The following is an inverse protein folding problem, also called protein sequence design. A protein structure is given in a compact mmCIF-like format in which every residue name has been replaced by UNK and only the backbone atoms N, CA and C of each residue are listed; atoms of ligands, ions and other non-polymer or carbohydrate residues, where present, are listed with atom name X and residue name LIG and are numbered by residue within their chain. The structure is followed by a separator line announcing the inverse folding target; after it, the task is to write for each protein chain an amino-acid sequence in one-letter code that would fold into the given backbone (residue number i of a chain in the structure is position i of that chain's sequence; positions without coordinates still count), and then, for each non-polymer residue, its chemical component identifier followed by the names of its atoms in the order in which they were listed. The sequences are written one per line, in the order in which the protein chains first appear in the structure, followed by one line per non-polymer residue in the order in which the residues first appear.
data_IF_577726373626
#
_entry.id   IF_577726373626
#
_cell.length_a   1.000
_cell.length_b   1.000
_cell.length_c   1.000
_cell.angle_alpha   90.00
_cell.angle_beta   90.00
_cell.angle_gamma   90.00
#
_symmetry.space_group_name_H-M   'P 1'
#
loop_
_entity.id
_entity.type
_entity.pdbx_description
1 polymer ?
#
# COMPACT_ATOMS: atom_id res chain seq x y z
N UNK A 1 -10.59 -15.02 16.56
CA UNK A 1 -9.46 -16.03 16.89
C UNK A 1 -8.80 -16.54 15.66
N UNK A 2 -9.54 -16.18 14.40
CA UNK A 2 -8.46 -16.03 12.75
C UNK A 2 -7.39 -15.22 12.48
N UNK A 3 -7.75 -14.40 12.98
CA UNK A 3 -6.27 -13.19 12.41
C UNK A 3 -4.59 -13.75 12.98
N UNK A 4 -4.44 -14.69 14.64
CA UNK A 4 -3.50 -14.88 15.01
C UNK A 4 -2.91 -15.83 13.76
N UNK A 5 -3.39 -16.54 13.47
CA UNK A 5 -2.46 -17.65 12.47
C UNK A 5 -2.23 -17.27 11.09
N UNK A 6 -3.02 -16.33 10.45
CA UNK A 6 -2.22 -15.59 9.42
C UNK A 6 -0.44 -15.19 9.30
N UNK A 7 -0.44 -14.41 10.50
CA UNK A 7 0.30 -13.72 10.56
C UNK A 7 1.86 -14.84 11.42
N UNK A 8 1.51 -15.75 11.59
CA UNK A 8 2.24 -17.00 11.98
C UNK A 8 2.96 -17.31 10.68
N UNK A 9 2.00 -17.84 9.62
CA UNK A 9 2.49 -18.31 8.43
C UNK A 9 3.31 -17.56 7.27
N UNK A 10 2.84 -16.13 7.53
CA UNK A 10 3.61 -14.90 6.74
C UNK A 10 4.81 -14.59 7.52
N UNK A 11 5.48 -14.82 8.84
CA UNK A 11 6.06 -14.60 9.81
C UNK A 11 7.31 -16.05 9.33
N UNK A 12 6.90 -17.44 9.25
CA UNK A 12 7.88 -18.43 9.07
C UNK A 12 8.64 -17.95 7.47
N UNK A 13 7.60 -17.32 6.36
CA UNK A 13 8.18 -17.39 5.22
C UNK A 13 9.21 -16.24 4.91
N UNK A 14 9.29 -14.90 5.93
CA UNK A 14 9.85 -13.88 5.70
C UNK A 14 11.24 -14.22 6.47
N UNK A 15 11.68 -15.04 7.09
CA UNK A 15 12.85 -15.38 7.60
C UNK A 15 14.31 -16.17 6.70
N UNK A 16 13.46 -16.63 5.88
CA UNK A 16 14.54 -17.32 4.59
C UNK A 16 14.88 -16.16 3.49
N UNK A 17 14.24 -14.50 3.52
CA UNK A 17 14.12 -14.07 2.19
C UNK A 17 14.87 -12.44 2.62
N UNK A 18 15.55 -12.35 3.88
CA UNK A 18 16.29 -10.77 4.26
C UNK A 18 17.32 -11.08 4.26
N UNK A 19 17.77 -12.47 3.18
CA UNK A 19 19.32 -13.02 2.67
C UNK A 19 19.75 -12.31 1.68
N UNK A 20 18.46 -12.66 0.58
CA UNK A 20 18.59 -12.36 -1.00
C UNK A 20 18.15 -10.76 -1.45
N UNK A 21 17.75 -10.19 -0.49
CA UNK A 21 17.33 -8.73 -1.03
C UNK A 21 18.45 -7.69 -1.23
N UNK A 22 19.29 -8.10 -0.27
CA UNK A 22 20.46 -7.34 0.32
C UNK A 22 21.80 -6.98 -0.80
N UNK A 23 21.51 -8.28 -2.04
CA UNK A 23 22.37 -8.09 -3.31
C UNK A 23 21.76 -6.99 -4.02
N UNK A 24 20.46 -6.83 -4.72
CA UNK A 24 19.68 -5.94 -5.87
C UNK A 24 19.69 -4.73 -5.32
N UNK A 25 19.62 -4.21 -3.66
CA UNK A 25 19.88 -2.95 -3.66
C UNK A 25 21.18 -2.18 -4.08
N UNK A 26 22.20 -2.18 -3.64
CA UNK A 26 23.49 -1.62 -4.20
C UNK A 26 23.32 -0.95 -5.58
N UNK A 27 22.44 -1.29 -6.47
CA UNK A 27 22.57 -0.94 -7.87
C UNK A 27 21.36 -0.19 -8.36
N UNK A 28 20.44 0.31 -7.53
CA UNK A 28 19.60 1.19 -7.66
C UNK A 28 20.36 2.30 -7.38
N UNK A 29 21.44 2.98 -6.85
CA UNK A 29 22.17 4.31 -6.50
C UNK A 29 23.28 4.53 -7.70
N UNK A 30 23.93 3.28 -7.76
CA UNK A 30 25.10 3.47 -8.88
C UNK A 30 24.83 3.91 -10.46
N UNK A 31 23.78 2.78 -10.63
CA UNK A 31 23.21 2.84 -12.43
C UNK A 31 22.64 4.15 -12.82
N UNK A 32 22.33 5.56 -11.88
CA UNK A 32 21.19 6.70 -11.67
C UNK A 32 23.28 7.84 -11.83
N UNK A 33 23.81 7.24 -11.45
CA UNK A 33 25.08 8.34 -11.36
C UNK A 33 26.04 8.47 -12.59
N UNK A 34 26.18 7.02 -13.08
CA UNK A 34 26.56 7.03 -14.42
C UNK A 34 25.95 7.43 -15.69
N UNK A 35 24.74 7.92 -15.89
CA UNK A 35 24.02 8.42 -16.65
C UNK A 35 23.99 10.07 -16.99
N UNK A 36 25.68 10.96 -16.34
CA UNK A 36 25.22 12.08 -16.40
C UNK A 36 25.82 13.03 -17.35
N UNK A 37 25.67 12.36 -18.54
CA UNK A 37 25.60 12.79 -20.11
C UNK A 37 24.32 12.53 -20.97
N UNK A 38 23.50 11.80 -20.70
CA UNK A 38 21.96 11.34 -21.49
C UNK A 38 20.85 12.61 -21.04
N UNK A 39 20.47 13.15 -22.46
CA UNK A 39 19.31 13.33 -22.33
C UNK A 39 18.08 12.68 -21.65
N UNK A 40 18.05 12.89 -20.60
CA UNK A 40 16.49 11.71 -20.13
C UNK A 40 15.42 11.80 -20.50
N UNK A 41 15.01 10.96 -21.38
CA UNK A 41 13.34 11.27 -21.89
C UNK A 41 12.60 11.84 -21.27
N UNK A 42 11.33 12.63 -22.23
CA UNK A 42 10.77 13.96 -21.12
C UNK A 42 9.20 12.18 -20.56
N UNK A 43 9.15 11.15 -21.20
CA UNK A 43 8.83 10.33 -20.69
C UNK A 43 8.76 9.63 -19.28
N UNK A 44 10.11 9.43 -19.36
CA UNK A 44 10.99 9.27 -18.02
C UNK A 44 10.72 9.96 -16.80
N UNK A 45 10.69 11.22 -16.90
CA UNK A 45 10.50 12.38 -16.56
C UNK A 45 9.01 12.46 -15.71
N UNK A 46 7.59 12.18 -17.12
CA UNK A 46 6.98 12.21 -16.40
C UNK A 46 6.62 10.62 -15.38
N UNK A 47 6.92 9.71 -15.86
CA UNK A 47 6.70 8.79 -15.33
C UNK A 47 6.77 8.59 -13.88
N UNK A 48 8.23 9.23 -13.64
CA UNK A 48 8.65 9.57 -11.89
C UNK A 48 7.40 10.23 -11.32
N UNK A 49 7.55 11.76 -12.25
CA UNK A 49 6.57 12.06 -11.20
C UNK A 49 5.31 11.94 -10.95
N UNK A 50 4.49 10.70 -11.78
CA UNK A 50 3.44 10.42 -11.60
C UNK A 50 3.45 9.19 -10.31
N UNK A 51 4.58 8.48 -10.69
CA UNK A 51 4.41 7.48 -9.91
C UNK A 51 4.87 8.61 -8.18
N UNK A 52 5.75 9.42 -8.03
CA UNK A 52 5.90 9.85 -6.61
C UNK A 52 5.00 10.45 -6.16
N UNK A 53 3.96 10.93 -6.92
CA UNK A 53 2.61 11.68 -6.39
C UNK A 53 2.11 10.56 -5.97
N UNK A 54 1.68 9.06 -7.13
CA UNK A 54 0.84 8.29 -6.50
C UNK A 54 1.15 7.94 -5.17
N UNK A 55 2.53 7.80 -4.78
CA UNK A 55 3.00 7.12 -3.78
C UNK A 55 2.65 8.00 -2.51
N UNK A 56 2.79 9.39 -2.63
CA UNK A 56 2.52 10.50 -1.89
C UNK A 56 0.70 10.51 -1.12
N UNK A 57 0.02 10.22 -2.41
CA UNK A 57 -1.06 10.20 -2.34
C UNK A 57 -1.47 9.21 -1.25
N UNK A 58 -1.29 7.74 -1.72
CA UNK A 58 -0.99 6.26 -1.29
C UNK A 58 -0.83 6.58 0.45
N UNK A 59 0.17 7.10 0.61
CA UNK A 59 0.58 7.36 2.24
C UNK A 59 -0.12 8.63 2.94
N UNK A 60 -0.88 9.60 2.42
CA UNK A 60 -1.40 10.34 2.64
C UNK A 60 -2.64 9.79 3.40
N UNK A 61 -3.30 8.91 2.42
CA UNK A 61 -4.86 8.52 2.56
C UNK A 61 -4.50 7.70 3.60
N UNK A 62 -3.55 6.56 3.56
CA UNK A 62 -2.92 5.38 4.61
C UNK A 62 -2.88 6.45 6.34
N UNK A 63 -2.34 7.51 6.08
CA UNK A 63 -2.23 8.23 7.58
C UNK A 63 -3.31 8.41 7.62
N UNK A 64 -4.47 9.23 7.05
CA UNK A 64 -5.36 10.23 7.65
C UNK A 64 -6.74 8.57 7.42
N UNK A 65 -6.64 7.52 6.87
CA UNK A 65 -7.68 6.39 7.35
C UNK A 65 -7.19 6.43 9.15
N UNK A 66 -5.99 6.08 8.73
CA UNK A 66 -5.40 5.14 10.48
C UNK A 66 -5.87 6.87 11.22
N UNK A 67 -5.75 7.99 11.42
CA UNK A 67 -5.84 9.38 12.00
C UNK A 67 -7.77 8.95 12.41
N UNK A 68 -8.64 8.76 11.36
CA UNK A 68 -10.14 8.72 11.47
C UNK A 68 -10.18 6.95 12.43
N UNK A 69 -9.69 5.93 11.75
CA UNK A 69 -10.21 4.99 12.63
C UNK A 69 -9.77 5.13 14.16
N UNK A 70 -8.38 5.39 14.16
CA UNK A 70 -7.94 5.36 15.82
C UNK A 70 -8.80 6.46 16.45
N UNK A 71 -9.39 7.91 15.94
CA UNK A 71 -9.88 8.75 16.51
C UNK A 71 -11.37 8.89 15.98
N UNK A 72 -12.22 8.14 16.04
CA UNK A 72 -13.54 7.84 15.84
C UNK A 72 -14.42 9.32 16.08
N UNK A 73 -13.99 10.24 16.78
CA UNK A 73 -14.52 12.10 16.39
C UNK A 73 -13.96 12.90 14.80
N UNK A 74 -12.92 12.08 14.14
CA UNK A 74 -12.24 13.18 13.36
C UNK A 74 -12.56 12.85 12.29
N UNK A 75 -14.27 11.99 11.78
CA UNK A 75 -14.31 11.68 10.37
C UNK A 75 -15.58 10.76 10.53
N UNK A 76 -16.31 10.75 9.16
CA UNK A 76 -17.81 9.88 8.94
C UNK A 76 -17.26 8.57 8.52
N UNK A 77 -18.74 7.79 8.41
CA UNK A 77 -18.42 6.66 7.44
C UNK A 77 -18.23 7.10 6.35
N UNK A 78 -18.82 7.86 5.53
CA UNK A 78 -19.23 8.08 3.97
C UNK A 78 -17.75 8.32 4.32
N UNK A 79 -16.80 9.25 4.69
CA UNK A 79 -15.46 9.84 4.25
C UNK A 79 -14.13 8.69 4.41
N UNK A 80 -14.66 7.98 4.97
CA UNK A 80 -13.55 6.27 5.44
C UNK A 80 -13.70 5.27 4.00
N UNK A 81 -15.45 5.36 3.83
CA UNK A 81 -15.88 4.64 2.27
C UNK A 81 -14.81 5.22 1.54
N UNK A 82 -15.24 6.71 1.00
CA UNK A 82 -14.56 7.24 -0.49
C UNK A 82 -12.94 7.61 -0.09
N UNK A 83 -12.76 7.70 1.02
CA UNK A 83 -10.83 7.43 1.40
C UNK A 83 -10.46 5.78 0.98
N UNK A 84 -10.92 4.85 1.58
CA UNK A 84 -10.24 3.39 0.97
C UNK A 84 -10.79 3.08 -0.69
N UNK A 85 -11.95 3.40 -0.83
CA UNK A 85 -11.93 3.50 -2.25
C UNK A 85 -10.76 4.06 -3.08
N UNK A 86 -10.29 5.29 -3.11
CA UNK A 86 -9.51 5.90 -3.43
C UNK A 86 -8.51 5.53 -3.16
N UNK A 87 -8.29 5.15 -1.99
CA UNK A 87 -6.95 4.58 -1.89
C UNK A 87 -6.35 2.59 -2.08
N UNK A 88 -7.54 1.86 -2.19
CA UNK A 88 -7.63 0.97 -2.99
C UNK A 88 -7.62 1.15 -4.89
N UNK A 89 -7.78 1.97 -5.42
CA UNK A 89 -7.88 2.57 -6.53
C UNK A 89 -6.41 3.12 -6.99
N UNK A 90 -5.59 3.70 -6.16
CA UNK A 90 -4.23 3.91 -5.93
C UNK A 90 -3.36 2.87 -5.73
N UNK A 91 -3.41 1.85 -4.90
CA UNK A 91 -2.72 0.79 -5.14
C UNK A 91 -3.18 -0.40 -6.10
N UNK A 92 -3.73 0.04 -6.63
CA UNK A 92 -4.41 -1.32 -8.00
C UNK A 92 -3.37 -0.28 -9.30
N UNK A 93 -3.18 1.25 -9.18
CA UNK A 93 -2.63 1.56 -10.28
C UNK A 93 -1.04 1.39 -10.03
N UNK A 94 -0.70 1.43 -8.68
CA UNK A 94 0.88 0.83 -8.11
C UNK A 94 1.40 -0.49 -8.80
N UNK A 95 0.23 -1.62 -8.47
CA UNK A 95 0.12 -2.83 -9.50
C UNK A 95 0.61 -3.11 -10.44
N UNK A 96 -0.40 -1.72 -11.05
CA UNK A 96 -0.37 -1.91 -12.75
C UNK A 96 1.02 -0.67 -13.21
N UNK A 97 1.42 -0.08 -12.44
CA UNK A 97 3.38 0.57 -12.69
C UNK A 97 3.88 -0.59 -13.07
N UNK A 98 3.91 -1.51 -11.19
CA UNK A 98 5.11 -2.60 -10.73
C UNK A 98 5.27 -3.47 -12.16
N UNK A 99 3.81 -4.00 -12.98
CA UNK A 99 3.62 -4.66 -14.16
C UNK A 99 4.45 -4.31 -15.22
N UNK A 100 4.23 -2.90 -15.73
CA UNK A 100 4.56 -2.65 -16.86
C UNK A 100 6.31 -1.65 -16.46
N UNK A 101 6.46 -1.27 -15.68
CA UNK A 101 7.68 -0.66 -15.40
C UNK A 101 8.47 -0.64 -13.60
N UNK A 102 8.83 -2.63 -13.84
CA UNK A 102 9.11 -2.87 -12.59
C UNK A 102 10.37 -2.47 -11.74
N UNK A 103 11.26 -2.33 -12.42
CA UNK A 103 12.76 -1.38 -11.83
C UNK A 103 12.54 -0.27 -11.36
N UNK A 104 11.73 0.88 -12.04
CA UNK A 104 11.61 2.11 -11.75
C UNK A 104 10.12 2.25 -10.50
N UNK A 105 9.36 1.37 -10.75
CA UNK A 105 8.68 1.54 -9.59
C UNK A 105 9.03 1.17 -8.21
N UNK A 106 9.74 0.12 -8.09
CA UNK A 106 10.04 -0.66 -7.36
C UNK A 106 11.25 0.04 -6.22
N UNK A 107 12.28 1.13 -6.77
CA UNK A 107 13.21 2.19 -6.67
C UNK A 107 12.61 3.38 -5.95
N UNK A 108 11.20 3.80 -6.77
CA UNK A 108 10.51 4.75 -6.16
C UNK A 108 9.77 4.67 -5.24
N UNK A 109 8.75 3.61 -5.02
CA UNK A 109 7.64 2.72 -3.84
C UNK A 109 8.48 2.49 -2.97
N UNK A 110 9.87 1.81 -3.11
CA UNK A 110 10.35 1.10 -1.77
C UNK A 110 9.59 1.07 -0.84
N UNK A 111 9.71 2.44 -0.18
CA UNK A 111 9.05 2.55 1.24
C UNK A 111 7.20 2.11 1.41
N UNK A 112 6.48 2.12 0.25
CA UNK A 112 5.35 1.19 0.36
C UNK A 112 5.47 0.10 -0.01
N UNK A 113 6.52 -0.31 -0.73
CA UNK A 113 6.63 -1.82 -1.07
C UNK A 113 7.31 -2.87 0.38
N UNK A 114 8.11 -1.83 1.30
CA UNK A 114 9.03 -2.19 2.46
C UNK A 114 7.55 -2.37 3.74
N UNK A 115 6.47 -2.07 3.64
CA UNK A 115 5.37 -2.16 4.45
C UNK A 115 5.15 -3.83 4.40
N UNK A 116 4.31 -3.95 5.57
CA UNK A 116 3.63 -5.16 5.45
C UNK A 116 2.06 -5.24 5.17
N UNK A 117 1.66 -4.08 4.67
CA UNK A 117 0.12 -3.92 4.31
C UNK A 117 0.22 -2.77 4.91
N UNK A 118 -1.30 -1.63 4.81
CA UNK A 118 -1.71 -0.40 4.88
C UNK A 118 -1.33 -0.68 6.52
N UNK A 119 -1.29 0.44 6.98
CA UNK A 119 -1.27 0.92 8.13
C UNK A 119 -2.59 0.96 9.29
N UNK A 120 -3.80 1.34 8.35
CA UNK A 120 -5.37 1.69 8.57
C UNK A 120 -6.17 -0.09 8.76
N UNK A 121 -5.53 -0.66 8.50
CA UNK A 121 -5.88 -2.07 8.64
C UNK A 121 -5.31 -2.80 10.32
N UNK A 122 -4.28 -2.26 10.52
CA UNK A 122 -3.77 -2.64 11.75
C UNK A 122 -4.42 -2.27 12.57
N UNK A 123 -5.89 -1.36 12.90
CA UNK A 123 -7.03 -0.80 13.43
C UNK A 123 -7.84 -1.78 14.15
N UNK A 124 -7.88 -1.70 15.10
CA UNK A 124 -9.08 -2.79 15.96
C UNK A 124 -10.88 -2.01 15.37
N UNK A 125 -10.73 -2.53 14.32
CA UNK A 125 -12.42 -1.61 13.89
C UNK A 125 -13.20 -2.90 13.53
N UNK A 126 -14.54 -2.91 14.77
CA UNK A 126 -15.65 -4.00 14.49
C UNK A 126 -16.92 -3.02 14.50
N UNK A 127 -18.18 -3.85 13.93
CA UNK A 127 -19.42 -3.29 13.10
C UNK A 127 -19.76 -2.64 14.53
N UNK A 128 -19.51 -2.90 15.64
CA UNK A 128 -20.20 -2.46 17.32
C UNK A 128 -19.62 -1.05 17.44
N UNK A 129 -18.11 -1.07 17.05
CA UNK A 129 -17.48 0.46 17.43
C UNK A 129 -17.63 1.19 16.39
N UNK A 130 -17.91 0.99 15.07
CA UNK A 130 -18.34 1.65 13.58
C UNK A 130 -19.90 2.23 14.14
N UNK A 131 -20.49 1.40 14.52
CA UNK A 131 -22.24 2.25 14.66
C UNK A 131 -22.10 2.95 15.75
N UNK A 132 -21.43 2.69 17.22
CA UNK A 132 -21.62 2.51 18.43
C UNK A 132 -21.49 4.19 18.73
N UNK A 133 -19.69 4.47 18.00
CA UNK A 133 -18.61 5.97 17.89
C UNK A 133 -18.85 6.50 16.83
N UNK A 134 -19.15 6.31 15.60
CA UNK A 134 -19.30 7.00 14.74
C UNK A 134 -20.63 7.31 14.11
N UNK A 135 -21.62 6.51 14.51
CA UNK A 135 -23.27 6.44 14.02
C UNK A 135 -23.50 5.77 12.77
N UNK A 136 -22.48 4.94 12.25
CA UNK A 136 -22.46 4.19 10.89
C UNK A 136 -24.02 3.51 10.79
N UNK A 137 -24.28 3.74 9.70
CA UNK A 137 -25.57 2.39 9.40
C UNK A 137 -25.18 0.83 9.18
N UNK A 138 -25.98 0.07 9.30
CA UNK A 138 -25.40 -1.34 9.01
C UNK A 138 -24.53 -1.61 7.65
N UNK A 139 -25.50 -0.81 6.60
CA UNK A 139 -24.81 -1.41 5.37
C UNK A 139 -23.69 0.17 5.40
N UNK A 140 -23.46 0.80 5.41
CA UNK A 140 -22.03 1.57 5.50
C UNK A 140 -20.91 0.63 6.33
N UNK A 141 -21.10 0.08 7.75
CA UNK A 141 -20.52 -0.53 8.14
C UNK A 141 -19.75 -1.92 7.52
N UNK A 142 -20.96 -2.57 6.47
CA UNK A 142 -20.56 -3.94 6.06
C UNK A 142 -20.10 -3.27 4.50
N UNK A 143 -20.18 -2.22 4.03
CA UNK A 143 -19.15 -1.34 2.89
C UNK A 143 -17.81 -1.41 3.35
N UNK A 144 -17.49 -0.50 4.52
CA UNK A 144 -16.74 -0.32 5.40
C UNK A 144 -15.56 -1.84 5.51
N UNK A 145 -16.05 -2.91 5.48
CA UNK A 145 -15.85 -4.13 6.33
C UNK A 145 -15.14 -5.05 4.76
N UNK A 146 -16.07 -4.78 3.81
CA UNK A 146 -15.66 -5.10 2.52
C UNK A 146 -14.41 -4.60 1.57
N UNK A 147 -14.83 -3.40 1.82
CA UNK A 147 -13.57 -2.67 1.33
C UNK A 147 -12.03 -3.09 1.33
N UNK A 148 -12.36 -3.04 3.08
CA UNK A 148 -10.82 -3.52 3.87
C UNK A 148 -10.70 -4.94 3.39
N UNK A 149 -11.64 -5.74 2.95
CA UNK A 149 -10.95 -7.19 2.68
C UNK A 149 -10.50 -7.04 1.05
N UNK A 150 -11.36 -6.05 0.24
CA UNK A 150 -10.55 -5.78 -1.13
C UNK A 150 -9.13 -5.08 -1.06
N UNK A 151 -8.95 -4.19 0.04
CA UNK A 151 -7.77 -3.81 0.18
C UNK A 151 -6.75 -4.94 0.36
N UNK A 152 -6.83 -5.75 1.67
CA UNK A 152 -5.96 -7.13 1.66
C UNK A 152 -5.57 -7.85 0.20
N UNK A 153 -6.95 -7.89 -0.11
CA UNK A 153 -6.27 -8.74 -1.73
C UNK A 153 -5.63 -8.04 -2.43
N UNK A 154 -5.73 -6.26 -3.00
CA UNK A 154 -4.94 -5.86 -3.66
C UNK A 154 -3.48 -5.51 -3.05
N UNK A 155 -3.06 -5.40 -1.77
CA UNK A 155 -2.19 -5.52 -1.13
C UNK A 155 -1.37 -7.00 -1.19
N UNK A 156 -1.89 -7.93 -1.08
CA UNK A 156 -0.91 -9.19 -1.86
C UNK A 156 -1.01 -9.64 -3.04
N UNK A 157 -1.89 -8.62 -3.82
CA UNK A 157 -1.13 -9.07 -4.89
C UNK A 157 0.11 -8.09 -5.63
N UNK A 158 0.43 -7.05 -4.78
CA UNK A 158 1.25 -5.90 -4.72
C UNK A 158 2.53 -6.64 -4.38
N UNK A 159 2.31 -7.49 -3.03
CA UNK A 159 3.21 -8.49 -2.51
C UNK A 159 3.91 -9.49 -3.51
N UNK A 160 3.10 -10.01 -4.27
CA UNK A 160 3.60 -11.16 -4.99
C UNK A 160 3.89 -10.98 -6.34
N UNK A 161 3.73 -9.70 -6.85
CA UNK A 161 4.04 -8.95 -8.30
C UNK A 161 5.41 -8.28 -7.97
N UNK A 162 5.86 -7.71 -6.31
CA UNK A 162 7.30 -7.14 -6.05
C UNK A 162 8.06 -8.02 -5.89
N UNK A 163 7.49 -9.41 -5.18
CA UNK A 163 8.58 -10.56 -5.57
C UNK A 163 8.87 -11.30 -6.25
N UNK A 164 8.00 -11.51 -7.12
CA UNK A 164 8.01 -12.18 -8.31
C UNK A 164 9.22 -11.24 -9.11
N UNK A 165 10.20 -11.50 -8.69
CA UNK A 165 11.34 -11.25 -9.12
C UNK A 165 12.27 -12.71 -10.50
N UNK A 166 11.80 -12.74 -11.59
CA UNK A 166 12.16 -13.88 -12.43
C UNK A 166 13.50 -13.17 -12.66
#
# INVERSE_FOLDING_TARGET
FVNKFYHLLMISQLLHLSFLVGYAFSSCNDSFNDFLGRVVPEAEIRLKKDLLKLCTDIKQLDHRLTEILNNYTTGSCVEIIEKTKVYNEGIRKLVTYLNTHHLETTCIAEDILDKKGADFLDVDVDKGMLRDAMHCSEDDAKEIISLQETTVTIWTDLFLISNDVG
#
